data_IF_343704588551
#
_entry.id   IF_343704588551
#
_cell.length_a   1.000
_cell.length_b   1.000
_cell.length_c   1.000
_cell.angle_alpha   90.00
_cell.angle_beta   90.00
_cell.angle_gamma   90.00
#
_symmetry.space_group_name_H-M   'P 1'
#
loop_
_entity.id
_entity.type
_entity.pdbx_description
1 polymer ?
#
# COMPACT_ATOMS: atom_id res chain seq x y z
N UNK A 1 -6.19 18.11 6.99
CA UNK A 1 -4.46 17.34 6.63
C UNK A 1 -4.72 16.84 5.44
N UNK A 2 -3.84 16.90 4.64
CA UNK A 2 -3.87 16.37 3.07
C UNK A 2 -3.53 14.79 3.22
N UNK A 3 -4.32 13.89 2.67
CA UNK A 3 -3.70 12.59 2.70
C UNK A 3 -3.60 12.03 1.17
N UNK A 4 -2.25 11.48 0.76
CA UNK A 4 -2.45 11.35 -0.67
C UNK A 4 -1.71 10.05 -0.81
N UNK A 5 -1.91 9.59 -1.79
CA UNK A 5 -1.12 8.55 -2.67
C UNK A 5 0.31 9.02 -3.05
N UNK A 6 1.06 8.28 -2.91
CA UNK A 6 2.80 8.50 -3.89
C UNK A 6 3.01 7.51 -3.99
N UNK A 7 3.02 7.73 -5.98
CA UNK A 7 2.86 5.90 -6.63
C UNK A 7 4.47 6.10 -6.90
N UNK A 8 5.24 4.57 -6.67
CA UNK A 8 6.81 4.52 -6.50
C UNK A 8 7.22 4.00 -7.54
N UNK A 9 6.32 2.70 -7.94
CA UNK A 9 6.31 2.00 -9.54
C UNK A 9 5.39 0.55 -9.32
N UNK A 10 5.63 -0.36 -9.87
CA UNK A 10 5.08 -1.57 -10.37
C UNK A 10 5.65 -3.08 -9.67
N UNK A 11 6.92 -2.50 -8.28
CA UNK A 11 7.09 -3.59 -7.71
C UNK A 11 8.37 -4.56 -8.65
N UNK A 12 8.93 -3.41 -9.61
CA UNK A 12 10.13 -4.46 -10.38
C UNK A 12 11.43 -4.05 -9.87
N UNK A 13 12.22 -2.80 -10.56
CA UNK A 13 13.29 -2.76 -9.38
C UNK A 13 13.44 -1.52 -8.36
N UNK A 14 11.74 -0.87 -8.52
CA UNK A 14 11.40 -0.51 -7.84
C UNK A 14 10.84 -1.19 -6.21
N UNK A 15 10.84 -2.40 -6.33
CA UNK A 15 10.47 -3.11 -4.85
C UNK A 15 11.97 -2.49 -3.86
N UNK A 16 13.20 -2.55 -4.61
CA UNK A 16 14.30 -2.24 -3.75
C UNK A 16 14.51 -1.22 -2.89
N UNK A 17 13.83 -0.08 -3.60
CA UNK A 17 13.59 1.32 -3.13
C UNK A 17 12.67 1.60 -2.18
N UNK A 18 11.40 0.70 -2.39
CA UNK A 18 10.25 0.43 -0.96
C UNK A 18 10.81 -0.05 -0.12
N UNK A 19 11.56 -1.32 0.03
CA UNK A 19 12.20 -1.74 0.99
C UNK A 19 12.97 -0.93 1.94
N UNK A 20 13.87 -0.04 1.05
CA UNK A 20 14.95 0.80 1.62
C UNK A 20 14.07 2.10 2.45
N UNK A 21 12.94 2.20 1.85
CA UNK A 21 11.95 3.19 2.39
C UNK A 21 11.51 3.07 3.69
N UNK A 22 10.96 1.66 3.72
CA UNK A 22 10.22 1.17 4.54
C UNK A 22 11.78 1.26 5.93
N UNK A 23 12.62 0.70 5.62
CA UNK A 23 13.72 0.06 6.39
C UNK A 23 14.18 1.98 7.05
N UNK A 24 14.72 3.17 6.24
CA UNK A 24 14.77 4.23 6.91
C UNK A 24 13.60 5.00 7.80
N UNK A 25 12.63 4.44 7.16
CA UNK A 25 11.51 5.23 7.90
C UNK A 25 10.71 4.91 9.08
N UNK A 26 11.22 3.53 9.20
CA UNK A 26 10.58 2.26 10.02
C UNK A 26 9.43 2.77 10.89
N UNK A 27 10.08 3.77 11.89
CA UNK A 27 9.38 4.20 13.13
C UNK A 27 8.27 5.48 12.64
N UNK A 28 8.18 5.73 11.34
CA UNK A 28 6.87 6.69 10.74
C UNK A 28 5.78 5.78 10.04
N UNK A 29 6.71 4.57 10.03
CA UNK A 29 5.25 3.25 9.30
C UNK A 29 4.27 3.19 10.27
N UNK A 30 3.46 3.39 10.05
CA UNK A 30 2.14 3.37 10.95
C UNK A 30 1.50 1.66 10.55
N UNK A 31 1.56 1.13 9.20
CA UNK A 31 1.24 -0.14 8.22
C UNK A 31 1.98 -0.20 7.23
N UNK A 32 1.81 -1.50 6.81
CA UNK A 32 2.08 -1.81 4.94
C UNK A 32 0.89 -2.81 5.00
N UNK A 33 -0.10 -1.93 3.82
CA UNK A 33 -1.39 -2.56 3.31
C UNK A 33 -1.06 -2.99 1.94
N UNK A 34 -1.53 -4.37 1.57
CA UNK A 34 -1.98 -5.25 0.18
C UNK A 34 -3.64 -4.65 -0.15
N UNK A 35 -3.61 -4.01 -1.18
CA UNK A 35 -4.64 -4.30 -2.03
C UNK A 35 -4.60 -5.28 -2.80
N UNK A 36 -5.51 -6.15 -2.93
CA UNK A 36 -5.53 -7.42 -3.84
C UNK A 36 -6.70 -7.40 -4.73
N UNK A 37 -6.57 -7.88 -6.25
CA UNK A 37 -7.75 -7.51 -7.52
C UNK A 37 -8.11 -9.19 -7.13
N UNK A 38 -8.16 -9.79 -6.37
CA UNK A 38 -8.33 -11.91 -6.90
C UNK A 38 -9.55 -11.56 -8.08
N UNK A 39 -10.48 -10.94 -8.13
CA UNK A 39 -11.70 -10.80 -9.15
C UNK A 39 -11.14 -10.41 -10.17
N UNK A 40 -9.93 -9.66 -10.55
CA UNK A 40 -9.27 -9.58 -11.91
C UNK A 40 -8.79 -10.36 -12.52
N UNK A 41 -8.41 -10.02 -14.14
CA UNK A 41 -8.07 -10.84 -14.71
C UNK A 41 -6.43 -11.03 -14.79
N UNK A 42 -6.03 -10.08 -14.23
CA UNK A 42 -4.02 -10.10 -13.97
C UNK A 42 -4.17 -10.69 -12.65
N UNK A 43 -5.18 -10.53 -11.53
CA UNK A 43 -5.04 -11.42 -10.30
C UNK A 43 -3.58 -10.73 -9.57
N UNK A 44 -3.53 -9.55 -9.50
CA UNK A 44 -2.61 -8.68 -9.15
C UNK A 44 -2.81 -8.32 -7.84
N UNK A 45 -1.79 -7.37 -7.16
CA UNK A 45 -1.87 -6.81 -5.40
C UNK A 45 -1.03 -5.33 -5.83
N UNK A 46 -1.62 -4.41 -5.25
CA UNK A 46 -1.07 -3.33 -4.77
C UNK A 46 -0.48 -3.10 -3.27
N UNK A 47 0.67 -2.75 -3.23
CA UNK A 47 0.99 -3.11 -1.69
C UNK A 47 1.47 -1.17 -1.02
N UNK A 48 0.93 -0.69 -0.13
CA UNK A 48 1.50 0.49 0.08
C UNK A 48 1.89 0.71 1.80
N UNK A 49 2.89 1.49 1.91
CA UNK A 49 3.41 2.19 3.15
C UNK A 49 2.27 3.26 3.32
N UNK A 50 1.75 2.91 5.06
CA UNK A 50 1.07 4.24 5.14
C UNK A 50 1.88 4.95 6.06
N UNK A 51 2.10 6.30 6.15
CA UNK A 51 2.95 6.67 6.97
C UNK A 51 1.84 7.51 8.08
N UNK A 52 2.66 7.77 9.33
CA UNK A 52 2.12 8.54 10.16
C UNK A 52 1.91 9.84 9.21
N UNK A 53 1.08 10.65 10.07
CA UNK A 53 1.48 12.32 9.78
C UNK A 53 2.60 13.17 10.25
N UNK A 54 2.58 13.81 8.93
CA UNK A 54 4.13 15.05 9.16
C UNK A 54 3.56 15.56 10.93
N UNK A 55 5.06 15.64 11.81
CA UNK A 55 4.81 16.53 13.02
C UNK A 55 3.61 17.81 12.89
N UNK A 56 3.76 18.77 11.77
CA UNK A 56 2.46 19.73 12.50
C UNK A 56 1.37 19.09 11.35
N UNK A 57 1.26 17.89 10.88
CA UNK A 57 -0.27 17.07 10.93
C UNK A 57 -0.77 18.09 9.21
N UNK A 58 0.35 18.13 8.70
CA UNK A 58 -0.60 18.75 7.16
C UNK A 58 0.00 17.67 6.36
N UNK A 59 0.56 17.10 6.01
CA UNK A 59 0.63 15.89 5.24
C UNK A 59 0.34 14.51 5.52
N UNK A 60 -0.26 13.54 5.25
CA UNK A 60 0.00 12.10 5.24
C UNK A 60 0.28 11.19 4.25
N UNK A 61 1.61 10.60 3.86
CA UNK A 61 2.10 10.09 2.28
C UNK A 61 1.62 8.93 2.81
N UNK A 62 0.93 8.09 1.35
CA UNK A 62 0.61 6.55 0.99
C UNK A 62 1.38 6.52 0.10
N UNK A 63 3.05 5.54 0.62
CA UNK A 63 3.69 5.20 -0.55
C UNK A 63 3.24 3.92 -1.18
N UNK A 64 3.08 3.81 -2.72
CA UNK A 64 2.52 3.06 -3.60
C UNK A 64 3.34 2.11 -4.29
N UNK A 65 3.31 1.26 -4.53
CA UNK A 65 4.23 0.15 -5.58
C UNK A 65 2.51 -0.47 -5.84
N UNK A 66 1.53 0.10 -7.30
CA UNK A 66 0.58 -0.70 -7.80
C UNK A 66 1.04 -1.61 -9.01
N UNK A 67 -0.03 -2.81 -8.47
CA UNK A 67 0.03 -3.87 -9.10
C UNK A 67 1.39 -4.80 -8.76
N UNK A 68 1.75 -4.65 -8.05
CA UNK A 68 3.35 -4.75 -7.71
C UNK A 68 3.86 -6.45 -7.75
N UNK A 69 2.54 -7.49 -7.36
CA UNK A 69 2.64 -8.87 -6.56
C UNK A 69 1.68 -9.44 -7.61
N UNK A 70 2.03 -10.78 -7.68
CA UNK A 70 1.09 -11.55 -7.58
C UNK A 70 0.23 -11.65 -6.99
N UNK A 71 -0.87 -11.78 -7.01
CA UNK A 71 -2.00 -12.75 -5.53
C UNK A 71 -2.00 -14.01 -4.86
N UNK A 72 -1.22 -13.50 -3.99
CA UNK A 72 -0.41 -14.54 -2.92
C UNK A 72 -1.23 -15.56 -2.28
N UNK A 73 -2.27 -15.78 -2.85
CA UNK A 73 -3.44 -17.27 -2.10
C UNK A 73 -3.44 -17.97 -3.23
N UNK A 74 -4.48 -18.62 -3.52
CA UNK A 74 -3.68 -19.69 -2.10
C UNK A 74 -1.75 -20.05 -2.25
N UNK A 75 -1.05 -20.12 -3.19
CA UNK A 75 0.59 -19.69 -3.07
C UNK A 75 0.99 -18.58 -2.79
N UNK A 76 1.84 -18.78 -2.34
CA UNK A 76 2.58 -17.37 -2.33
C UNK A 76 3.78 -17.16 -3.22
N UNK A 77 4.46 -16.08 -3.41
CA UNK A 77 5.42 -15.67 -4.02
C UNK A 77 6.82 -14.81 -3.61
N UNK A 78 7.88 -15.09 -4.00
CA UNK A 78 9.15 -14.21 -3.42
C UNK A 78 8.73 -13.02 -3.25
N UNK A 79 8.13 -12.22 -4.00
CA UNK A 79 7.78 -10.97 -3.61
C UNK A 79 7.08 -10.63 -2.92
N UNK A 80 5.77 -10.91 -2.22
CA UNK A 80 5.24 -10.93 -1.25
C UNK A 80 5.71 -11.15 -0.05
N UNK A 81 6.71 -12.54 -0.17
CA UNK A 81 7.49 -13.06 1.08
C UNK A 81 8.54 -12.05 1.67
N UNK A 82 8.89 -11.32 0.81
CA UNK A 82 10.54 -10.13 1.07
C UNK A 82 9.52 -8.97 1.82
N UNK A 83 8.51 -8.54 1.39
CA UNK A 83 7.92 -7.55 1.73
C UNK A 83 7.17 -7.63 3.07
N UNK A 84 6.63 -9.31 3.36
CA UNK A 84 6.12 -9.20 4.67
C UNK A 84 7.55 -9.62 5.86
N UNK A 85 8.68 -10.17 5.03
CA UNK A 85 10.05 -10.31 6.24
C UNK A 85 10.35 -9.29 6.66
N UNK A 86 10.64 -8.43 5.60
CA UNK A 86 10.87 -6.50 5.92
C UNK A 86 9.83 -6.02 7.01
N UNK A 87 8.83 -6.00 6.72
CA UNK A 87 7.57 -5.50 7.61
C UNK A 87 7.86 -6.22 8.91
N UNK A 88 7.78 -7.43 8.58
CA UNK A 88 8.02 -8.37 10.62
C UNK A 88 9.20 -8.13 11.09
N UNK A 89 10.69 -7.45 10.36
CA UNK A 89 11.61 -6.16 11.12
C UNK A 89 11.92 -5.39 11.37
N UNK A 90 11.12 -4.90 11.09
CA UNK A 90 10.77 -3.40 11.63
C UNK A 90 9.47 -3.63 12.36
N UNK A 91 8.85 -4.69 13.19
CA UNK A 91 7.79 -4.81 13.59
C UNK A 91 6.40 -3.55 12.93
N UNK A 92 6.32 -3.48 11.85
CA UNK A 92 5.13 -2.70 10.82
C UNK A 92 3.88 -3.87 10.93
N UNK A 93 3.04 -3.54 11.34
CA UNK A 93 1.52 -4.16 11.28
C UNK A 93 1.02 -4.05 9.46
N UNK A 94 0.92 -5.85 9.40
CA UNK A 94 0.48 -5.86 7.92
C UNK A 94 -1.00 -6.08 8.03
N UNK A 95 -2.02 -5.26 6.61
CA UNK A 95 -3.33 -5.18 6.89
C UNK A 95 -3.20 -5.49 4.81
N UNK A 96 -4.51 -6.68 4.94
CA UNK A 96 -5.02 -6.90 3.84
C UNK A 96 -6.18 -6.93 3.31
N UNK A 97 -6.68 -6.12 2.17
CA UNK A 97 -8.14 -5.86 1.70
C UNK A 97 -8.40 -6.09 0.40
N UNK A 98 -9.38 -7.02 -0.12
CA UNK A 98 -9.76 -7.13 -1.40
C UNK A 98 -10.52 -5.72 -1.94
N UNK A 99 -10.00 -5.36 -2.80
CA UNK A 99 -10.46 -4.15 -3.56
C UNK A 99 -10.78 -4.50 -5.50
N UNK A 100 -11.40 -3.96 -5.60
CA UNK A 100 -11.53 -3.22 -7.65
C UNK A 100 -10.02 -2.79 -7.96
N UNK A 101 -9.89 -3.27 -9.29
CA UNK A 101 -9.03 -3.36 -9.82
C UNK A 101 -8.65 -1.82 -10.48
N UNK A 102 -7.73 -1.44 -10.63
CA UNK A 102 -7.38 0.14 -11.27
C UNK A 102 -7.92 0.42 -12.16
N UNK A 103 -7.89 -0.80 -13.50
CA UNK A 103 -8.57 -0.76 -14.46
C UNK A 103 -10.06 -0.32 -14.75
N UNK A 104 -10.86 -0.96 -13.35
CA UNK A 104 -12.23 -0.80 -13.40
C UNK A 104 -12.49 1.05 -12.89
N UNK A 105 -11.64 1.50 -13.38
CA UNK A 105 -12.02 3.41 -13.07
C UNK A 105 -10.93 3.64 -14.59
N UNK A 106 -11.50 5.25 -15.15
CA UNK A 106 -11.43 5.70 -15.76
C UNK A 106 -10.18 6.45 -15.67
N UNK A 107 -10.07 7.00 -14.62
CA UNK A 107 -8.62 7.70 -14.13
C UNK A 107 -7.97 6.76 -12.66
N UNK A 108 -6.81 6.91 -12.76
CA UNK A 108 -6.09 6.70 -11.47
C UNK A 108 -6.24 7.63 -10.23
N UNK A 109 -6.62 8.85 -10.53
CA UNK A 109 -7.12 9.59 -9.34
C UNK A 109 -8.30 9.22 -8.52
N UNK A 110 -9.26 8.55 -9.25
CA UNK A 110 -10.58 7.94 -8.79
C UNK A 110 -10.12 6.82 -8.43
N UNK A 111 -9.46 5.79 -8.83
CA UNK A 111 -9.00 4.64 -7.94
C UNK A 111 -8.27 4.76 -6.52
N UNK A 112 -7.69 5.98 -6.50
CA UNK A 112 -6.63 6.40 -5.24
C UNK A 112 -7.77 7.10 -4.23
N UNK A 113 -9.14 7.23 -4.54
CA UNK A 113 -9.60 7.96 -4.05
C UNK A 113 -10.75 6.99 -3.35
N UNK A 114 -11.25 5.88 -4.41
CA UNK A 114 -11.47 4.76 -3.89
C UNK A 114 -10.82 3.84 -2.87
N UNK A 115 -9.46 3.42 -2.57
CA UNK A 115 -8.68 3.21 -1.51
C UNK A 115 -8.56 4.26 -1.00
N UNK A 116 -8.85 5.29 -0.50
CA UNK A 116 -8.35 6.18 0.23
C UNK A 116 -9.93 5.98 1.46
N UNK A 117 -11.01 5.74 0.50
CA UNK A 117 -12.29 5.53 1.54
C UNK A 117 -12.45 4.57 2.04
N UNK A 118 -11.45 3.16 1.14
CA UNK A 118 -11.51 2.25 1.85
C UNK A 118 -10.58 2.04 2.98
N UNK A 119 -9.93 2.51 2.77
CA UNK A 119 -8.95 2.81 4.33
C UNK A 119 -8.85 3.14 5.48
N UNK A 120 -10.38 4.54 4.99
CA UNK A 120 -11.05 5.15 6.21
C UNK A 120 -12.11 4.03 7.03
N UNK A 121 -13.16 3.95 5.94
CA UNK A 121 -13.88 2.29 6.75
C UNK A 121 -13.16 1.54 7.58
N UNK A 122 -11.72 1.06 7.45
CA UNK A 122 -11.08 0.11 8.09
C UNK A 122 -10.66 0.52 9.74
N UNK A 123 -10.96 2.25 9.77
CA UNK A 123 -9.96 3.20 10.28
C UNK A 123 -8.72 2.67 9.98
N UNK A 124 -7.99 2.62 9.36
CA UNK A 124 -6.27 2.50 8.86
C UNK A 124 -5.77 3.58 8.79
N UNK A 125 -6.37 5.03 8.70
CA UNK A 125 -6.13 6.70 8.18
C UNK A 125 -6.93 7.24 9.38
N UNK A 126 -6.30 8.27 9.85
CA UNK A 126 -7.48 8.92 10.61
C UNK A 126 -8.61 9.51 9.53
N UNK A 127 -9.50 10.15 10.09
CA UNK A 127 -10.55 10.77 8.94
C UNK A 127 -10.44 11.85 8.40
N UNK A 128 -11.25 12.37 7.80
CA UNK A 128 -10.55 14.04 7.28
C UNK A 128 -10.83 14.98 8.74
N UNK A 129 -10.07 15.80 8.55
CA UNK A 129 -10.22 16.53 9.68
C UNK A 129 -10.27 18.03 8.53
#
# INVERSE_FOLDING_TARGET
>A
MKQSFIPIGHGLTDLFEFLTLMEYNAERVSKMVYFHTPLSDKKLSSVALVMNPTSEQHFQAMYLMQDAVRYPYPETNKKFEMLNEQAETYNIPIKEVDVHAPEEYPELELYYNYLTSVLRLQNWIPPLQ
#
